data_IF_230453177268
#
_entry.id   IF_230453177268
#
_cell.length_a   1.000
_cell.length_b   1.000
_cell.length_c   1.000
_cell.angle_alpha   90.00
_cell.angle_beta   90.00
_cell.angle_gamma   90.00
#
_symmetry.space_group_name_H-M   'P 1'
#
loop_
_entity.id
_entity.type
_entity.pdbx_description
1 polymer ?
#
# COMPACT_ATOMS: atom_id res chain seq x y z
N UNK A 1 -18.16 -27.96 -7.12
CA UNK A 1 -17.58 -27.75 -8.87
C UNK A 1 -16.19 -27.68 -9.00
N UNK A 2 -15.85 -27.97 -10.02
CA UNK A 2 -14.41 -27.80 -9.56
C UNK A 2 -14.17 -26.93 -10.66
N UNK A 3 -13.60 -25.41 -9.95
CA UNK A 3 -13.02 -24.62 -11.21
C UNK A 3 -11.99 -25.26 -12.13
N UNK A 4 -12.35 -24.60 -13.07
CA UNK A 4 -11.23 -25.61 -14.37
C UNK A 4 -10.01 -24.75 -13.82
N UNK A 5 -9.20 -25.20 -14.04
CA UNK A 5 -7.47 -24.54 -13.67
C UNK A 5 -6.79 -24.16 -15.22
N UNK A 6 -7.77 -24.37 -16.46
CA UNK A 6 -7.50 -23.76 -17.72
C UNK A 6 -7.78 -22.57 -17.76
N UNK A 7 -9.25 -21.90 -16.81
CA UNK A 7 -9.33 -21.09 -17.07
C UNK A 7 -8.62 -19.46 -15.99
N UNK A 8 -8.49 -19.70 -15.34
CA UNK A 8 -7.18 -19.02 -14.09
C UNK A 8 -5.89 -18.77 -14.79
N UNK A 9 -5.50 -19.96 -15.52
CA UNK A 9 -4.15 -19.99 -16.52
C UNK A 9 -4.41 -18.93 -17.71
N UNK A 10 -5.52 -18.62 -18.35
CA UNK A 10 -6.23 -17.50 -19.13
C UNK A 10 -6.18 -16.41 -18.95
N UNK A 11 -6.63 -15.94 -17.87
CA UNK A 11 -6.86 -14.73 -16.86
C UNK A 11 -5.33 -13.92 -16.32
N UNK A 12 -4.14 -15.13 -15.70
CA UNK A 12 -3.09 -14.28 -15.24
C UNK A 12 -2.79 -14.41 -16.77
N UNK A 13 -2.32 -14.83 -17.61
CA UNK A 13 -1.56 -14.65 -19.10
C UNK A 13 -2.14 -13.33 -19.57
N UNK A 14 -3.45 -13.27 -19.83
CA UNK A 14 -3.83 -11.42 -19.91
C UNK A 14 -3.36 -10.47 -19.39
N UNK A 15 -3.72 -10.77 -17.98
CA UNK A 15 -3.27 -9.93 -17.20
C UNK A 15 -1.47 -9.88 -17.31
N UNK A 16 -0.92 -10.59 -17.58
CA UNK A 16 0.84 -10.64 -17.29
C UNK A 16 1.27 -10.15 -19.12
N UNK A 17 0.32 -9.88 -20.36
CA UNK A 17 0.39 -9.41 -21.27
C UNK A 17 0.11 -7.80 -21.16
N UNK A 18 -0.51 -7.22 -20.12
CA UNK A 18 -0.90 -5.73 -20.02
C UNK A 18 -0.14 -5.29 -18.87
N UNK A 19 1.35 -5.42 -18.48
CA UNK A 19 1.65 -5.52 -17.01
C UNK A 19 2.12 -3.82 -16.79
N UNK A 20 1.03 -2.95 -17.75
CA UNK A 20 1.14 -1.51 -17.35
C UNK A 20 0.29 -1.35 -18.33
N UNK A 21 -1.04 -0.39 -17.74
CA UNK A 21 -1.60 0.06 -18.35
C UNK A 21 -1.70 1.79 -18.69
N UNK A 22 -0.94 2.05 -19.92
CA UNK A 22 -0.54 3.18 -20.14
C UNK A 22 -1.95 4.13 -21.02
N UNK A 23 -3.13 3.44 -21.38
CA UNK A 23 -4.27 4.17 -21.55
C UNK A 23 -5.34 3.41 -21.65
N UNK A 24 -6.40 4.23 -21.81
CA UNK A 24 -8.13 3.66 -21.40
C UNK A 24 -8.20 2.80 -23.27
N UNK A 25 -7.49 2.78 -24.10
CA UNK A 25 -7.54 1.39 -25.18
C UNK A 25 -7.01 0.06 -24.46
N UNK A 26 -5.52 -0.14 -23.85
CA UNK A 26 -5.05 -0.85 -23.50
C UNK A 26 -5.87 -1.74 -22.19
N UNK A 27 -6.54 -0.73 -21.53
CA UNK A 27 -7.62 -1.59 -20.47
C UNK A 27 -8.77 -1.68 -21.12
N UNK A 28 -9.57 -1.50 -22.28
CA UNK A 28 -10.73 -2.14 -22.76
C UNK A 28 -10.02 -3.43 -23.53
N UNK A 29 -8.62 -3.45 -23.89
CA UNK A 29 -7.58 -4.37 -24.23
C UNK A 29 -7.99 -5.71 -23.31
N UNK A 30 -7.72 -5.23 -21.90
CA UNK A 30 -7.74 -6.32 -21.28
C UNK A 30 -8.62 -6.63 -20.65
N UNK A 31 -10.03 -5.71 -20.72
CA UNK A 31 -11.15 -6.64 -19.82
C UNK A 31 -12.15 -6.90 -21.05
N UNK A 32 -11.63 -6.67 -22.53
CA UNK A 32 -12.19 -7.87 -23.24
C UNK A 32 -11.47 -9.65 -23.79
N UNK A 33 -10.68 -9.44 -22.71
CA UNK A 33 -9.35 -11.28 -22.66
C UNK A 33 -10.38 -11.53 -21.45
N UNK A 34 -11.14 -11.07 -20.59
CA UNK A 34 -11.50 -11.63 -19.33
C UNK A 34 -12.75 -11.75 -18.78
N UNK A 35 -13.11 -12.43 -18.53
CA UNK A 35 -14.61 -12.66 -18.47
C UNK A 35 -15.54 -11.45 -18.10
N UNK A 36 -16.41 -11.85 -18.50
CA UNK A 36 -17.33 -10.31 -18.21
C UNK A 36 -18.32 -9.72 -17.05
N UNK A 37 -18.38 -10.94 -16.32
CA UNK A 37 -18.49 -10.96 -14.33
C UNK A 37 -17.47 -10.74 -13.85
N UNK A 38 -16.15 -11.03 -14.27
CA UNK A 38 -15.22 -10.58 -13.45
C UNK A 38 -15.10 -9.29 -12.49
N UNK A 39 -15.16 -9.35 -11.69
CA UNK A 39 -15.61 -8.42 -10.64
C UNK A 39 -14.19 -7.26 -10.43
N UNK A 40 -14.33 -6.26 -10.23
CA UNK A 40 -13.24 -5.32 -10.62
C UNK A 40 -13.33 -4.47 -9.20
N UNK A 41 -11.86 -4.39 -8.99
CA UNK A 41 -11.29 -2.98 -7.39
C UNK A 41 -10.37 -2.23 -7.86
N UNK A 42 -10.16 -1.16 -6.91
CA UNK A 42 -9.34 -0.37 -7.36
C UNK A 42 -9.35 -0.46 -6.14
N UNK A 43 -6.91 -0.56 -6.27
CA UNK A 43 -6.38 -0.74 -4.78
C UNK A 43 -6.38 1.12 -4.28
N UNK A 44 -7.26 1.21 -3.30
CA UNK A 44 -6.42 2.77 -2.78
C UNK A 44 -5.45 3.30 -2.59
N UNK A 45 -4.45 2.48 -2.52
CA UNK A 45 -3.28 2.37 -1.78
C UNK A 45 -1.81 2.82 -3.28
N UNK A 46 -1.09 3.72 -3.48
CA UNK A 46 -0.26 3.94 -4.15
C UNK A 46 0.66 3.23 -3.84
N UNK A 47 1.51 1.83 -4.14
CA UNK A 47 2.58 0.99 -4.09
C UNK A 47 3.66 1.67 -4.25
N UNK A 48 4.55 1.05 -3.26
CA UNK A 48 6.26 1.79 -3.84
C UNK A 48 7.37 1.26 -3.32
N UNK A 49 8.88 1.11 -3.69
CA UNK A 49 9.87 0.59 -2.96
C UNK A 49 10.13 1.35 -2.31
N UNK A 50 10.15 1.60 -0.80
CA UNK A 50 11.05 2.42 -0.12
C UNK A 50 12.61 2.40 -0.29
N UNK A 51 13.43 1.81 -1.01
CA UNK A 51 14.63 1.49 -1.69
C UNK A 51 14.92 2.41 -2.97
N UNK A 52 13.69 2.70 -3.47
CA UNK A 52 14.09 2.87 -5.20
C UNK A 52 13.17 5.14 -4.68
N UNK A 53 13.85 5.73 -5.23
CA UNK A 53 13.36 7.33 -5.54
C UNK A 53 11.45 7.18 -6.37
N UNK A 54 10.72 7.67 -5.65
CA UNK A 54 9.09 7.74 -6.19
C UNK A 54 9.51 8.95 -7.60
N UNK A 55 9.68 8.01 -8.58
CA UNK A 55 9.54 9.05 -10.06
C UNK A 55 8.41 8.70 -10.70
N UNK A 56 7.80 7.97 -11.14
CA UNK A 56 6.67 7.94 -12.03
C UNK A 56 5.53 6.90 -11.69
N UNK A 57 4.22 7.77 -11.71
CA UNK A 57 3.37 6.83 -11.43
C UNK A 57 2.61 5.77 -12.86
N UNK A 58 2.77 4.41 -12.32
CA UNK A 58 1.72 4.06 -13.08
C UNK A 58 0.96 2.86 -12.64
N UNK A 59 -0.23 2.77 -14.00
CA UNK A 59 -1.84 1.38 -13.37
C UNK A 59 -1.19 0.12 -13.75
N UNK A 60 -1.36 -0.69 -12.62
CA UNK A 60 -0.89 -1.98 -12.88
C UNK A 60 -2.00 -2.87 -12.76
N UNK A 61 -2.21 -4.09 -13.87
CA UNK A 61 -3.53 -5.07 -13.13
C UNK A 61 -2.80 -6.07 -12.66
N UNK A 62 -3.89 -6.52 -11.58
CA UNK A 62 -3.46 -7.38 -10.95
C UNK A 62 -4.92 -8.37 -10.22
N UNK A 63 -4.35 -9.39 -10.50
CA UNK A 63 -5.61 -10.67 -10.23
C UNK A 63 -5.15 -10.91 -8.57
N UNK A 64 -6.43 -10.78 -7.96
CA UNK A 64 -7.01 -10.43 -7.02
C UNK A 64 -7.85 -12.09 -6.09
N UNK A 65 -8.16 -12.40 -5.07
CA UNK A 65 -9.37 -13.42 -4.59
C UNK A 65 -10.18 -12.49 -4.16
N UNK A 66 -11.32 -12.37 -4.48
CA UNK A 66 -11.97 -11.64 -3.89
C UNK A 66 -13.87 -12.36 -3.20
N UNK A 67 -13.94 -11.85 -2.21
CA UNK A 67 -15.22 -13.00 -1.50
C UNK A 67 -16.05 -12.50 -2.19
N UNK A 68 -17.11 -13.23 -3.10
CA UNK A 68 -18.35 -13.14 -3.32
C UNK A 68 -19.55 -12.82 -1.84
N UNK A 69 -19.73 -12.25 -1.97
CA UNK A 69 -20.93 -11.60 -0.84
C UNK A 69 -22.39 -12.86 -1.01
N UNK A 70 -22.47 -13.20 -1.94
CA UNK A 70 -24.09 -13.96 -1.97
C UNK A 70 -23.28 -15.56 -1.84
N UNK A 71 -22.30 -16.08 -2.07
CA UNK A 71 -21.84 -17.20 -1.63
C UNK A 71 -20.87 -17.97 -1.08
N UNK A 72 -20.42 -16.44 -0.11
CA UNK A 72 -19.31 -16.45 1.01
C UNK A 72 -17.77 -17.01 0.20
N UNK A 73 -17.71 -17.26 -1.08
CA UNK A 73 -16.28 -18.02 -1.98
C UNK A 73 -15.74 -16.99 -1.91
N UNK A 74 -14.20 -17.49 -2.40
CA UNK A 74 -13.20 -16.59 -3.08
C UNK A 74 -13.55 -16.78 -4.42
N UNK A 75 -13.68 -15.90 -5.13
CA UNK A 75 -13.88 -15.26 -6.72
C UNK A 75 -12.63 -15.44 -7.57
N UNK A 76 -12.07 -15.01 -8.65
CA UNK A 76 -11.03 -14.32 -9.13
C UNK A 76 -11.57 -12.80 -9.04
N UNK A 77 -10.70 -12.33 -9.53
CA UNK A 77 -11.18 -10.16 -9.57
C UNK A 77 -10.30 -9.70 -10.01
N UNK A 78 -10.16 -8.66 -10.88
CA UNK A 78 -9.37 -7.77 -11.17
C UNK A 78 -9.25 -6.26 -10.62
N UNK A 79 -8.10 -6.30 -9.94
CA UNK A 79 -7.67 -5.41 -9.03
C UNK A 79 -6.33 -4.18 -9.95
N UNK A 80 -7.42 -3.03 -10.31
CA UNK A 80 -6.07 -1.82 -10.57
C UNK A 80 -5.89 -1.42 -9.50
N UNK A 81 -4.20 -0.91 -9.46
CA UNK A 81 -3.46 -0.53 -8.37
C UNK A 81 -2.64 0.93 -9.29
N UNK A 82 -2.07 1.67 -8.51
CA UNK A 82 -0.99 2.55 -8.60
C UNK A 82 0.29 2.28 -7.93
N UNK A 83 1.03 2.48 -8.98
CA UNK A 83 2.79 1.95 -8.45
C UNK A 83 3.35 3.18 -8.56
N UNK A 84 4.50 3.34 -8.19
CA UNK A 84 6.03 4.17 -8.28
C UNK A 84 6.88 3.09 -9.06
N UNK A 85 7.06 3.66 -10.24
CA UNK A 85 8.44 2.97 -11.04
C UNK A 85 9.36 3.85 -11.30
N UNK A 86 10.98 2.87 -10.99
CA UNK A 86 12.03 4.20 -11.68
C UNK A 86 11.49 5.09 -12.99
N UNK A 87 12.18 6.15 -13.04
CA UNK A 87 12.01 7.05 -14.88
C UNK A 87 13.13 6.52 -15.48
N UNK A 88 14.22 6.42 -14.82
CA UNK A 88 15.46 5.62 -15.20
C UNK A 88 15.21 4.24 -15.80
N UNK A 89 15.31 3.71 -17.13
CA UNK A 89 15.41 2.13 -17.03
C UNK A 89 14.17 2.36 -18.79
N UNK A 90 14.70 1.02 -19.28
CA UNK A 90 13.61 0.60 -20.31
C UNK A 90 12.45 0.25 -19.79
N UNK A 91 11.27 0.06 -20.94
CA UNK A 91 9.97 -0.35 -21.06
C UNK A 91 10.17 -1.36 -19.77
N UNK A 92 11.12 -2.29 -20.59
CA UNK A 92 11.05 -3.52 -19.24
C UNK A 92 11.23 -3.64 -18.03
N UNK A 93 12.54 -2.53 -17.98
CA UNK A 93 12.18 -2.47 -16.61
C UNK A 93 11.57 -1.93 -15.26
N UNK A 94 10.64 -0.86 -15.93
CA UNK A 94 9.36 -0.46 -15.79
C UNK A 94 8.33 -1.85 -15.93
N UNK A 95 8.17 -2.25 -16.57
CA UNK A 95 7.47 -3.17 -16.44
C UNK A 95 7.64 -4.41 -15.24
N UNK A 96 8.61 -4.87 -15.01
CA UNK A 96 9.16 -5.68 -13.91
C UNK A 96 9.15 -4.67 -12.69
N UNK A 97 9.01 -3.59 -12.74
CA UNK A 97 9.32 -2.88 -11.62
C UNK A 97 7.61 -2.64 -10.79
N UNK A 98 6.61 -2.40 -12.30
CA UNK A 98 5.51 -2.31 -11.68
C UNK A 98 4.40 -3.67 -11.07
N UNK A 99 4.75 -4.71 -11.49
CA UNK A 99 4.51 -5.95 -11.41
C UNK A 99 4.65 -6.97 -10.24
N UNK A 100 5.47 -6.24 -9.76
CA UNK A 100 5.94 -6.45 -8.19
C UNK A 100 4.99 -6.66 -6.95
N UNK A 101 5.46 -8.02 -6.47
CA UNK A 101 4.23 -8.08 -5.56
C UNK A 101 4.68 -7.73 -3.75
N UNK A 102 5.91 -7.31 -3.76
CA UNK A 102 6.03 -7.29 -2.69
C UNK A 102 6.19 -6.05 -2.25
N UNK A 103 5.69 -4.75 -3.12
CA UNK A 103 5.66 -3.91 -3.01
C UNK A 103 4.50 -3.15 -2.09
N UNK A 104 4.52 -2.31 -0.93
CA UNK A 104 4.16 -1.68 -0.07
C UNK A 104 3.20 -0.57 -0.37
N UNK A 105 2.45 -0.15 0.15
CA UNK A 105 2.12 1.07 0.42
C UNK A 105 3.14 2.35 0.64
N UNK A 106 2.99 3.13 -0.42
CA UNK A 106 3.54 4.48 0.08
C UNK A 106 3.27 5.39 1.21
N UNK A 107 2.14 5.57 1.86
CA UNK A 107 1.67 5.51 2.74
C UNK A 107 1.93 5.21 3.93
N UNK A 108 2.55 5.81 4.81
CA UNK A 108 3.32 5.15 6.19
C UNK A 108 1.94 4.77 6.85
N UNK A 109 0.57 5.54 7.40
CA UNK A 109 -0.24 4.55 7.58
C UNK A 109 -1.17 3.38 7.40
N UNK A 110 -1.20 3.99 5.99
CA UNK A 110 -1.58 2.25 5.12
C UNK A 110 -0.89 1.29 5.07
N UNK A 111 0.90 1.52 5.07
CA UNK A 111 1.57 0.51 5.31
C UNK A 111 1.71 -0.26 6.65
N UNK A 112 1.75 0.69 7.94
CA UNK A 112 2.25 0.09 8.95
C UNK A 112 0.71 -0.75 9.29
N UNK A 113 -0.55 -0.20 8.90
CA UNK A 113 -1.87 -1.26 8.81
C UNK A 113 -1.07 -2.27 7.64
N UNK A 114 -0.92 -2.38 6.89
CA UNK A 114 -0.88 -3.70 5.85
C UNK A 114 0.42 -4.58 6.80
N UNK A 115 1.14 -4.35 7.41
CA UNK A 115 2.44 -4.95 7.86
C UNK A 115 1.40 -5.24 9.32
N UNK A 116 0.87 -5.10 10.09
CA UNK A 116 0.51 -5.01 11.27
C UNK A 116 -0.87 -6.18 11.18
N UNK A 117 -1.96 -6.15 10.21
CA UNK A 117 -2.96 -6.94 9.86
C UNK A 117 -2.24 -8.04 8.94
N UNK A 118 -1.28 -8.37 8.28
CA UNK A 118 -0.58 -9.25 7.76
C UNK A 118 0.40 -10.12 8.80
N UNK A 119 0.80 -9.85 10.26
CA UNK A 119 1.10 -10.17 11.12
C UNK A 119 2.75 -10.45 11.23
N UNK A 120 2.99 -10.60 10.10
CA UNK A 120 4.75 -11.69 9.55
C UNK A 120 5.69 -10.26 9.54
N UNK A 121 5.30 -9.06 9.69
CA UNK A 121 5.93 -8.15 9.68
C UNK A 121 5.86 -6.81 11.00
N UNK A 122 5.14 -7.61 11.72
CA UNK A 122 4.48 -6.40 12.58
C UNK A 122 5.85 -5.89 13.89
N UNK A 123 7.11 -6.03 13.72
CA UNK A 123 8.08 -5.60 13.78
C UNK A 123 8.08 -3.64 12.77
N UNK A 124 8.13 -3.98 11.59
CA UNK A 124 8.72 -3.15 11.26
C UNK A 124 7.06 -2.52 10.16
N UNK A 125 5.47 -2.72 11.09
CA UNK A 125 4.51 -1.98 11.02
C UNK A 125 4.73 -1.12 12.09
N UNK A 126 5.05 -1.63 13.46
CA UNK A 126 5.17 -1.16 14.73
C UNK A 126 6.18 0.13 14.03
N UNK A 127 7.17 0.23 13.78
CA UNK A 127 7.98 1.08 13.30
C UNK A 127 7.81 2.31 12.24
N UNK A 128 7.07 1.81 11.34
CA UNK A 128 6.57 2.72 10.53
C UNK A 128 5.05 3.54 11.23
N UNK A 129 4.44 2.79 12.27
CA UNK A 129 3.46 3.34 13.11
C UNK A 129 4.24 4.71 13.85
N UNK A 130 5.71 4.52 14.24
CA UNK A 130 6.58 5.08 15.21
C UNK A 130 6.72 6.59 14.22
N UNK A 131 7.18 6.11 13.12
CA UNK A 131 7.88 7.16 12.31
C UNK A 131 6.51 8.25 12.00
N UNK A 132 5.35 7.46 12.09
CA UNK A 132 3.89 8.77 11.80
C UNK A 132 3.48 9.90 12.90
N UNK A 133 3.95 8.71 13.86
CA UNK A 133 3.48 9.52 15.21
C UNK A 133 4.55 10.44 15.32
N UNK A 134 5.67 10.61 15.08
CA UNK A 134 6.89 11.57 14.87
C UNK A 134 6.57 12.56 14.20
N UNK A 135 6.27 12.51 12.88
CA UNK A 135 5.91 13.30 12.02
C UNK A 135 4.29 14.45 12.64
N UNK A 136 3.49 13.62 12.94
CA UNK A 136 2.09 14.39 13.99
C UNK A 136 2.84 15.01 14.66
N UNK A 137 3.68 14.86 15.64
CA UNK A 137 3.90 15.25 16.92
C UNK A 137 4.69 16.14 16.07
N UNK A 138 6.12 16.16 15.58
CA UNK A 138 6.74 17.47 14.75
C UNK A 138 5.51 18.48 14.01
N UNK A 139 4.69 18.12 13.14
CA UNK A 139 3.93 18.81 12.62
C UNK A 139 2.77 19.68 13.71
N UNK A 140 2.32 19.32 15.13
CA UNK A 140 1.42 19.79 15.82
C UNK A 140 2.90 20.70 16.58
N UNK A 141 3.91 20.37 17.06
CA UNK A 141 5.07 21.18 17.28
C UNK A 141 5.59 22.31 16.48
N UNK A 142 5.73 22.15 15.21
CA UNK A 142 5.85 23.34 14.19
C UNK A 142 4.87 24.29 14.29
N UNK A 143 3.27 23.77 13.96
CA UNK A 143 1.95 24.32 14.14
C UNK A 143 1.79 25.46 15.50
N UNK A 144 2.21 24.89 16.09
CA UNK A 144 2.11 25.64 17.88
C UNK A 144 2.92 27.14 17.66
N UNK A 145 3.93 27.15 17.00
CA UNK A 145 4.92 28.25 16.44
C UNK A 145 4.25 29.40 15.91
N UNK A 146 3.01 28.93 15.19
CA UNK A 146 2.35 29.91 14.39
C UNK A 146 1.44 30.35 15.59
N UNK A 147 1.02 30.30 16.42
CA UNK A 147 0.17 30.67 17.72
C UNK A 147 0.88 31.77 18.53
N UNK A 148 0.32 32.85 19.48
CA UNK A 148 0.71 33.75 19.75
C UNK A 148 1.71 33.24 21.10
N UNK A 149 2.50 33.38 21.55
CA UNK A 149 3.36 32.93 23.00
C UNK A 149 2.12 33.43 24.46
N UNK A 150 1.22 34.24 24.06
CA UNK A 150 0.53 34.03 25.32
C UNK A 150 -0.85 32.73 25.41
N UNK A 151 -0.91 32.36 24.13
CA UNK A 151 -2.23 31.40 23.72
C UNK A 151 -2.24 30.41 24.04
N UNK A 152 -3.12 29.82 25.21
CA UNK A 152 -3.05 28.78 25.79
C UNK A 152 -3.14 27.25 25.02
N UNK A 153 -3.20 27.86 23.70
CA UNK A 153 -3.52 26.65 22.20
C UNK A 153 -2.28 26.42 22.11
N UNK A 154 -1.02 27.44 22.47
CA UNK A 154 0.29 27.11 22.17
C UNK A 154 0.76 26.42 22.86
N UNK A 155 0.64 26.43 24.27
CA UNK A 155 1.38 25.32 25.25
C UNK A 155 0.24 24.32 25.43
N UNK A 156 -0.87 24.06 24.80
CA UNK A 156 -1.72 22.92 24.78
C UNK A 156 -1.18 21.53 23.14
N UNK A 157 -0.82 22.89 22.49
CA UNK A 157 -0.25 21.76 21.55
C UNK A 157 0.92 21.34 21.66
N UNK A 158 1.85 21.86 22.21
CA UNK A 158 3.20 21.69 22.30
C UNK A 158 3.39 20.27 23.51
N UNK A 159 2.40 20.38 24.23
CA UNK A 159 2.41 19.52 25.57
C UNK A 159 1.66 18.15 24.67
N UNK A 160 1.05 18.67 23.44
CA UNK A 160 0.04 17.36 23.31
C UNK A 160 1.50 16.62 22.22
N UNK A 161 2.16 17.57 21.02
CA UNK A 161 3.32 16.92 20.56
C UNK A 161 4.25 16.40 21.36
N UNK A 162 4.98 16.61 22.36
CA UNK A 162 5.24 15.71 24.03
C UNK A 162 4.95 14.75 23.77
N UNK A 163 3.66 14.23 24.61
CA UNK A 163 3.18 13.09 24.47
C UNK A 163 2.55 12.63 23.26
N UNK A 164 2.78 12.74 22.08
CA UNK A 164 3.00 11.98 21.07
C UNK A 164 4.32 11.18 20.79
N UNK A 165 5.43 12.15 20.90
CA UNK A 165 6.82 11.75 21.03
C UNK A 165 7.07 11.06 21.99
N UNK A 166 6.66 11.32 23.06
CA UNK A 166 7.11 9.92 24.14
C UNK A 166 6.14 8.72 23.64
N UNK A 167 5.05 9.01 23.40
CA UNK A 167 4.51 7.57 22.97
C UNK A 167 5.04 6.48 21.94
N UNK A 168 5.65 7.37 20.34
CA UNK A 168 6.38 6.99 19.42
C UNK A 168 7.30 6.17 20.04
N UNK A 169 8.41 6.85 21.07
CA UNK A 169 9.58 5.87 21.84
C UNK A 169 8.79 5.25 22.28
N UNK A 170 7.81 4.83 23.29
CA UNK A 170 7.41 3.76 23.79
C UNK A 170 7.30 2.47 22.50
N UNK A 171 6.27 2.61 21.90
CA UNK A 171 6.13 2.16 20.57
C UNK A 171 7.12 1.21 19.75
N UNK A 172 8.39 2.11 19.78
CA UNK A 172 9.78 1.88 19.19
C UNK A 172 10.08 0.89 19.88
N UNK A 173 10.71 1.05 21.27
CA UNK A 173 10.85 0.06 22.32
C UNK A 173 10.15 -1.56 22.23
N UNK A 174 9.19 -1.17 22.37
CA UNK A 174 8.17 -2.19 21.91
C UNK A 174 8.33 -3.10 20.61
N UNK A 175 8.17 -2.20 19.56
CA UNK A 175 8.78 -2.79 18.50
C UNK A 175 9.74 -3.98 18.02
N UNK A 176 11.16 -3.29 19.06
CA UNK A 176 12.62 -3.89 19.27
C UNK A 176 12.40 -5.04 20.03
N UNK A 177 11.34 -5.57 20.71
CA UNK A 177 10.96 -6.79 21.65
C UNK A 177 9.85 -7.71 21.03
N UNK A 178 9.48 -7.36 19.57
CA UNK A 178 8.53 -8.23 19.34
C UNK A 178 9.62 -9.33 18.58
N UNK A 179 9.21 -10.64 18.55
CA UNK A 179 9.77 -11.75 17.99
C UNK A 179 9.52 -11.69 16.77
N UNK A 180 9.40 -12.25 15.55
CA UNK A 180 9.28 -12.34 13.98
C UNK A 180 8.41 -13.45 14.37
N UNK A 181 7.59 -14.02 14.06
CA UNK A 181 6.83 -15.65 14.12
C UNK A 181 7.59 -16.43 12.92
N UNK A 182 8.38 -17.56 14.04
CA UNK A 182 8.95 -18.79 13.41
C UNK A 182 8.05 -19.62 12.39
N UNK A 183 7.32 -19.48 11.22
CA UNK A 183 6.75 -20.68 10.46
C UNK A 183 6.86 -20.54 9.14
#
# INVERSE_FOLDING_TARGET
MSENPARHLSEADAIAAHPILDNVGDLARLLSQLPPDMALTLDQHVRADPAEPAEMYTVTPRLVGMVNDETAQTVPGLQLGTVYVPAEGDENAQAAAAVRRDLLPENLLARAGARILDGRDLQAGLKDLTGLLQEVGLLLGEGAKWLSRDDPAMTSLQVEADRIQHAAARITQLADTVESPEW
#
